data_IF_047574543133
#
_entry.id   IF_047574543133
#
_cell.length_a   1.000
_cell.length_b   1.000
_cell.length_c   1.000
_cell.angle_alpha   90.00
_cell.angle_beta   90.00
_cell.angle_gamma   90.00
#
_symmetry.space_group_name_H-M   'P 1'
#
loop_
_entity.id
_entity.type
_entity.pdbx_description
1 polymer ?
#
# COMPACT_ATOMS: atom_id res chain seq x y z
N UNK A 1 10.89 -9.92 -7.07
CA UNK A 1 10.35 -10.43 -6.95
C UNK A 1 9.69 -9.42 -6.15
N UNK A 2 9.81 -9.05 -5.76
CA UNK A 2 8.77 -8.17 -5.29
C UNK A 2 8.66 -6.63 -5.43
N UNK A 3 8.56 -6.82 -6.89
CA UNK A 3 7.95 -5.43 -7.22
C UNK A 3 6.31 -5.90 -7.63
N UNK A 4 5.59 -4.60 -6.88
CA UNK A 4 4.42 -4.58 -6.80
C UNK A 4 3.85 -3.86 -7.86
N UNK A 5 2.62 -4.59 -8.54
CA UNK A 5 2.17 -4.04 -9.79
C UNK A 5 0.38 -3.62 -9.43
N UNK A 6 0.11 -2.71 -10.10
CA UNK A 6 -1.12 -2.09 -9.98
C UNK A 6 -2.28 -3.18 -10.16
N UNK A 7 -3.40 -3.37 -9.33
CA UNK A 7 -3.74 -4.68 -9.06
C UNK A 7 -3.77 -5.64 -7.58
N UNK A 8 -2.10 -5.32 -7.64
CA UNK A 8 -1.28 -6.51 -6.57
C UNK A 8 -2.67 -6.62 -5.44
N UNK A 9 -2.41 -7.22 -3.94
CA UNK A 9 -3.32 -7.10 -3.20
C UNK A 9 -1.99 -7.30 -1.80
N UNK A 10 -2.09 -6.19 -1.45
CA UNK A 10 -1.20 -6.02 -0.56
C UNK A 10 -2.07 -6.03 1.29
N UNK A 11 -0.83 -5.52 1.87
CA UNK A 11 -1.14 -4.73 3.15
C UNK A 11 -1.01 -3.73 3.69
N UNK A 12 -1.61 -2.72 4.28
CA UNK A 12 -0.96 -1.75 4.75
C UNK A 12 -1.00 -1.56 6.41
N UNK A 13 -0.04 -1.56 6.73
CA UNK A 13 0.11 -1.21 8.07
C UNK A 13 -0.35 0.20 8.83
N UNK A 14 -0.85 -0.17 9.75
CA UNK A 14 -1.87 1.06 10.07
C UNK A 14 -1.00 1.77 11.19
N UNK A 15 -1.16 2.99 11.98
CA UNK A 15 -0.54 3.44 13.13
C UNK A 15 -0.84 2.54 14.43
N UNK A 16 -1.88 1.84 14.49
CA UNK A 16 -1.84 1.03 15.56
C UNK A 16 -1.33 -0.27 15.57
N UNK A 17 -0.45 -0.34 14.34
CA UNK A 17 0.20 -1.93 14.53
C UNK A 17 -0.39 -2.81 13.70
N UNK A 18 -1.87 -2.78 13.58
CA UNK A 18 -2.71 -3.82 12.56
C UNK A 18 -2.22 -3.25 11.39
N UNK A 19 -2.80 -4.40 10.36
CA UNK A 19 -2.53 -4.60 8.91
C UNK A 19 -4.34 -4.28 8.59
N UNK A 20 -4.02 -3.69 7.30
CA UNK A 20 -5.65 -3.92 6.46
C UNK A 20 -5.32 -4.32 5.13
N UNK A 21 -6.12 -4.94 4.67
CA UNK A 21 -6.28 -5.37 3.54
C UNK A 21 -6.39 -4.41 2.42
N UNK A 22 -5.25 -3.96 0.89
CA UNK A 22 -5.96 -2.84 0.28
C UNK A 22 -5.20 -3.46 -1.08
N UNK A 23 -5.53 -2.70 -1.99
CA UNK A 23 -4.95 -2.91 -3.52
C UNK A 23 -4.20 -2.18 -3.52
N UNK A 24 -2.99 -2.38 -4.20
CA UNK A 24 -1.89 -1.57 -5.08
C UNK A 24 -2.45 -1.06 -5.89
N UNK A 25 -2.11 0.42 -6.24
CA UNK A 25 -2.56 1.30 -7.45
C UNK A 25 -1.37 1.19 -8.42
N UNK A 26 -0.62 2.32 -7.33
CA UNK A 26 0.58 2.61 -8.09
C UNK A 26 1.57 3.71 -7.23
N UNK A 27 2.70 3.45 -7.64
CA UNK A 27 3.77 4.37 -6.95
C UNK A 27 3.44 5.45 -7.08
N UNK A 28 3.37 6.55 -5.12
CA UNK A 28 3.04 7.70 -5.37
C UNK A 28 4.90 8.37 -5.18
N UNK A 29 4.79 9.47 -6.20
CA UNK A 29 5.96 10.25 -6.68
C UNK A 29 5.61 11.82 -5.35
N UNK A 30 6.88 11.85 -4.88
CA UNK A 30 7.23 12.74 -3.77
C UNK A 30 7.84 12.49 -2.65
N UNK A 31 7.99 13.79 -1.92
CA UNK A 31 9.36 13.85 -0.91
C UNK A 31 8.68 13.83 0.80
N UNK A 32 7.31 14.08 0.71
CA UNK A 32 6.85 14.59 1.78
C UNK A 32 6.57 13.44 2.93
N UNK A 33 6.96 12.05 2.70
CA UNK A 33 7.28 11.06 3.25
C UNK A 33 8.75 10.97 3.65
N UNK A 34 9.44 11.75 4.10
CA UNK A 34 10.69 11.65 4.32
C UNK A 34 11.98 11.17 3.28
N UNK A 35 11.20 12.09 2.56
CA UNK A 35 12.68 11.46 1.12
C UNK A 35 11.80 10.07 0.84
N UNK A 36 11.42 8.89 1.31
CA UNK A 36 10.74 7.81 0.53
C UNK A 36 9.61 7.85 -0.27
N UNK A 37 9.65 6.71 -0.97
CA UNK A 37 8.59 6.91 -2.31
C UNK A 37 7.24 6.51 -1.19
N UNK A 38 6.21 7.21 -1.99
CA UNK A 38 4.84 6.72 -1.47
C UNK A 38 3.95 5.83 -2.34
N UNK A 39 2.96 5.10 -2.09
CA UNK A 39 2.21 4.34 -2.76
C UNK A 39 0.84 4.45 -2.48
N UNK A 40 0.22 4.79 -3.85
CA UNK A 40 -1.60 4.69 -4.21
C UNK A 40 -2.44 3.47 -3.68
N UNK A 41 -2.91 3.11 -2.82
CA UNK A 41 -3.93 2.13 -2.19
C UNK A 41 -5.41 2.53 -1.97
N UNK A 42 -6.14 1.25 -2.53
CA UNK A 42 -7.23 1.81 -2.37
C UNK A 42 -8.14 0.39 -1.63
N UNK A 43 -8.69 0.70 -0.99
CA UNK A 43 -9.61 -0.21 0.01
C UNK A 43 -10.42 -0.73 0.00
N UNK A 44 -10.85 -2.33 -0.41
CA UNK A 44 -11.98 -2.47 -0.94
C UNK A 44 -12.92 -1.97 -0.25
N UNK A 45 -12.93 -2.63 0.93
CA UNK A 45 -14.36 -2.73 1.90
C UNK A 45 -14.91 -1.12 2.11
N UNK A 46 -13.77 -0.25 1.77
CA UNK A 46 -14.66 1.38 2.15
C UNK A 46 -14.46 1.50 0.52
N UNK A 47 -13.79 1.20 -0.32
CA UNK A 47 -13.84 1.32 -1.97
C UNK A 47 -13.23 3.22 -1.84
N UNK A 48 -12.22 3.50 -0.91
CA UNK A 48 -11.42 4.63 -0.82
C UNK A 48 -10.09 4.49 -1.43
N UNK A 49 -9.46 5.96 -1.54
CA UNK A 49 -8.14 5.44 -1.65
C UNK A 49 -7.19 6.23 -1.29
N UNK A 50 -6.62 5.70 -0.53
CA UNK A 50 -4.93 6.48 0.10
C UNK A 50 -3.81 6.28 -0.10
N UNK A 51 -2.94 7.37 0.05
CA UNK A 51 -1.61 7.50 -0.32
C UNK A 51 -0.68 7.44 0.81
N UNK A 52 -0.15 6.64 1.05
CA UNK A 52 0.91 5.74 2.24
C UNK A 52 2.17 5.67 1.64
N UNK A 53 3.22 6.31 3.05
CA UNK A 53 4.28 5.39 2.50
C UNK A 53 4.51 3.87 2.26
N UNK A 54 5.59 4.03 1.10
CA UNK A 54 5.68 2.44 0.25
C UNK A 54 6.51 1.46 1.70
N UNK A 55 7.02 2.25 3.10
CA UNK A 55 7.67 1.30 3.45
C UNK A 55 6.84 0.40 4.32
N UNK A 56 5.57 0.89 4.28
CA UNK A 56 4.12 0.47 5.22
C UNK A 56 3.13 -0.45 4.49
N UNK A 57 3.94 -0.68 3.14
CA UNK A 57 3.37 -1.55 2.04
C UNK A 57 3.83 -3.03 1.91
N UNK A 58 2.98 -4.03 2.68
CA UNK A 58 3.64 -5.08 2.66
C UNK A 58 3.38 -6.04 1.44
N UNK A 59 3.79 -6.96 1.12
CA UNK A 59 2.84 -8.05 -0.13
C UNK A 59 2.17 -9.12 0.42
N UNK A 60 1.04 -9.38 -0.48
CA UNK A 60 0.23 -10.20 0.18
C UNK A 60 -0.15 -11.75 -0.73
N UNK A 61 1.14 -12.16 -0.80
CA UNK A 61 1.30 -13.35 -1.48
C UNK A 61 0.58 -14.37 -1.46
N UNK A 62 -0.18 -14.34 -0.52
CA UNK A 62 -0.73 -16.14 0.46
C UNK A 62 -2.28 -15.16 0.12
N UNK A 63 -2.32 -14.27 -0.94
CA UNK A 63 -4.06 -14.40 -1.30
C UNK A 63 -4.20 -14.58 -1.78
N UNK A 64 -4.52 -16.26 -1.71
CA UNK A 64 -5.51 -17.10 -2.85
C UNK A 64 -6.08 -17.36 -2.61
#
# INVERSE_FOLDING_TARGET
MGELSEGDKIWVEQADGSQRAGIFVGEAEGTWFGGSVGAYVVYPDTKSGEQVAMMRVLPRDDAE
#
